data_IF_363082771403
#
_entry.id   IF_363082771403
#
_cell.length_a   1.000
_cell.length_b   1.000
_cell.length_c   1.000
_cell.angle_alpha   90.00
_cell.angle_beta   90.00
_cell.angle_gamma   90.00
#
_symmetry.space_group_name_H-M   'P 1'
#
loop_
_entity.id
_entity.type
_entity.pdbx_description
1 polymer ?
#
# COMPACT_ATOMS: atom_id res chain seq x y z
N UNK A 1 42.68 -22.77 13.06
CA UNK A 1 42.14 -21.65 12.33
C UNK A 1 40.92 -21.55 11.23
N UNK A 2 39.93 -22.54 11.61
CA UNK A 2 38.87 -22.83 11.13
C UNK A 2 37.85 -22.39 11.77
N UNK A 3 37.39 -22.43 12.72
CA UNK A 3 36.70 -21.96 13.43
C UNK A 3 36.51 -20.37 13.80
N UNK A 4 37.47 -19.62 13.49
CA UNK A 4 37.57 -17.96 13.92
C UNK A 4 36.91 -17.65 12.17
N UNK A 5 37.23 -18.19 11.38
CA UNK A 5 37.14 -17.63 9.43
C UNK A 5 35.62 -18.05 9.85
N UNK A 6 35.22 -19.31 10.30
CA UNK A 6 33.28 -19.81 10.15
C UNK A 6 32.80 -17.96 10.62
N UNK A 7 32.99 -18.08 12.09
CA UNK A 7 32.36 -16.96 13.13
C UNK A 7 32.33 -15.80 11.90
N UNK A 8 33.96 -15.07 11.34
CA UNK A 8 33.78 -14.49 10.50
C UNK A 8 32.45 -14.24 9.34
N UNK A 9 32.52 -15.34 9.03
CA UNK A 9 31.29 -15.95 7.25
C UNK A 9 30.14 -15.66 8.02
N UNK A 10 30.14 -16.13 9.03
CA UNK A 10 28.61 -16.03 9.93
C UNK A 10 28.09 -14.51 10.10
N UNK A 11 29.22 -13.86 10.79
CA UNK A 11 29.04 -12.55 11.03
C UNK A 11 28.54 -11.57 9.93
N UNK A 12 29.16 -11.70 8.57
CA UNK A 12 29.39 -10.93 7.27
C UNK A 12 27.75 -11.65 6.76
N UNK A 13 27.17 -12.70 6.72
CA UNK A 13 26.03 -13.01 6.49
C UNK A 13 24.42 -12.75 6.61
N UNK A 14 24.89 -12.19 8.54
CA UNK A 14 23.88 -11.62 9.53
C UNK A 14 23.73 -10.11 8.78
N UNK A 15 25.04 -8.99 8.51
CA UNK A 15 24.29 -7.89 8.24
C UNK A 15 24.04 -7.72 6.77
N UNK A 16 24.36 -8.76 5.74
CA UNK A 16 23.66 -8.70 4.53
C UNK A 16 22.16 -8.94 4.21
N UNK A 17 21.48 -9.12 5.59
CA UNK A 17 19.99 -9.30 6.08
C UNK A 17 19.69 -7.89 6.18
N UNK A 18 19.77 -7.24 5.49
CA UNK A 18 19.65 -5.29 5.84
C UNK A 18 18.29 -5.28 5.38
N UNK A 19 17.51 -4.75 6.49
CA UNK A 19 16.39 -4.39 6.52
C UNK A 19 15.97 -3.59 5.11
N UNK A 20 14.98 -3.91 4.28
CA UNK A 20 14.39 -3.11 3.17
C UNK A 20 13.59 -2.00 3.68
N UNK A 21 13.83 -0.88 3.90
CA UNK A 21 13.05 0.29 4.21
C UNK A 21 12.11 0.38 3.48
N UNK A 22 11.05 0.22 3.57
CA UNK A 22 9.27 0.54 2.64
C UNK A 22 9.04 2.26 2.86
N UNK A 23 9.41 3.21 1.69
CA UNK A 23 9.48 4.50 2.05
C UNK A 23 7.50 4.42 2.00
N UNK A 24 7.10 5.50 3.19
CA UNK A 24 5.61 5.60 3.06
C UNK A 24 5.56 7.36 3.43
N UNK A 25 4.91 8.00 2.43
CA UNK A 25 4.80 9.08 2.03
C UNK A 25 3.22 9.26 2.00
N UNK A 26 3.00 10.36 2.58
CA UNK A 26 1.09 10.79 3.19
C UNK A 26 0.81 12.31 2.90
N UNK A 27 0.05 12.97 1.99
CA UNK A 27 -0.12 14.27 1.90
C UNK A 27 -1.60 15.00 2.22
N UNK A 28 -1.54 15.82 2.90
CA UNK A 28 -2.95 16.52 3.19
C UNK A 28 -2.72 17.90 2.81
N UNK A 29 -3.57 18.47 2.35
CA UNK A 29 -4.05 20.10 1.52
C UNK A 29 -4.56 20.40 2.94
N UNK A 30 -3.62 21.54 3.16
CA UNK A 30 -3.80 22.45 4.37
C UNK A 30 -4.93 22.84 3.72
N UNK A 31 -6.05 23.23 5.61
CA UNK A 31 -7.26 23.54 5.96
C UNK A 31 -8.01 22.84 5.60
N UNK A 32 -7.97 21.09 4.80
CA UNK A 32 -8.81 20.45 4.55
C UNK A 32 -9.56 19.07 6.28
N UNK A 33 -10.49 19.20 6.85
CA UNK A 33 -10.74 18.86 7.81
C UNK A 33 -11.74 17.37 7.37
N UNK A 34 -11.13 16.16 7.80
CA UNK A 34 -12.03 14.84 7.12
C UNK A 34 -13.05 14.23 8.54
N UNK A 35 -13.36 15.11 9.40
CA UNK A 35 -13.82 14.48 10.54
C UNK A 35 -15.03 14.08 10.02
N UNK A 36 -16.09 14.95 9.02
CA UNK A 36 -17.32 14.46 8.70
C UNK A 36 -17.67 13.26 7.63
N UNK A 37 -16.36 12.90 7.17
CA UNK A 37 -16.17 12.02 6.66
C UNK A 37 -16.70 10.16 6.69
N UNK A 38 -17.87 10.01 6.67
CA UNK A 38 -17.89 8.38 6.86
C UNK A 38 -18.08 7.30 5.61
N UNK A 39 -18.54 7.97 4.49
CA UNK A 39 -18.73 7.17 3.46
C UNK A 39 -17.71 6.89 2.30
N UNK A 40 -17.00 5.79 1.82
CA UNK A 40 -16.12 5.87 0.71
C UNK A 40 -16.29 4.75 -0.17
N UNK A 41 -16.20 4.92 -1.59
CA UNK A 41 -15.86 3.74 -2.28
C UNK A 41 -14.51 3.83 -3.16
N UNK A 42 -14.22 3.22 -4.03
CA UNK A 42 -13.10 2.84 -4.60
C UNK A 42 -13.58 2.67 -6.22
N UNK A 43 -12.56 3.91 -6.80
CA UNK A 43 -12.60 3.73 -8.34
C UNK A 43 -12.69 2.08 -8.65
N UNK A 44 -13.10 1.66 -9.63
CA UNK A 44 -12.72 0.51 -9.95
C UNK A 44 -11.46 0.33 -10.73
N UNK A 45 -10.77 -0.49 -10.18
CA UNK A 45 -8.84 -0.73 -11.44
C UNK A 45 -9.29 -0.30 -12.87
N UNK A 46 -10.47 -0.71 -13.43
CA UNK A 46 -10.49 -0.82 -14.45
C UNK A 46 -10.09 0.39 -15.37
N UNK A 47 -10.80 1.97 -14.67
CA UNK A 47 -11.36 3.00 -15.45
C UNK A 47 -10.34 4.14 -15.47
N UNK A 48 -9.14 3.56 -15.00
CA UNK A 48 -8.26 4.89 -15.41
C UNK A 48 -7.44 4.69 -15.76
N UNK A 49 -7.37 4.98 -17.56
CA UNK A 49 -6.58 4.72 -18.57
C UNK A 49 -6.07 3.49 -19.52
N UNK A 50 -7.03 2.25 -18.95
CA UNK A 50 -7.17 1.08 -20.14
C UNK A 50 -5.88 0.30 -20.63
N UNK A 51 -4.60 1.09 -19.64
CA UNK A 51 -3.66 0.03 -20.09
C UNK A 51 -3.64 -1.01 -18.79
N UNK A 52 -4.26 -1.96 -18.47
CA UNK A 52 -3.91 -3.05 -17.03
C UNK A 52 -2.32 -3.44 -17.54
N UNK A 53 -2.02 -3.47 -16.77
CA UNK A 53 -0.58 -4.43 -16.22
C UNK A 53 -0.76 -5.62 -15.75
N UNK A 54 -0.04 -6.61 -16.53
CA UNK A 54 -0.24 -8.00 -15.58
C UNK A 54 -0.30 -7.66 -13.83
N UNK A 55 0.78 -7.08 -13.87
CA UNK A 55 1.08 -7.18 -12.57
C UNK A 55 -0.03 -6.45 -11.27
N UNK A 56 -0.77 -5.21 -11.93
CA UNK A 56 -1.64 -4.70 -11.16
C UNK A 56 -2.85 -5.70 -10.88
N UNK A 57 -3.15 -6.60 -11.49
CA UNK A 57 -3.94 -7.80 -11.11
C UNK A 57 -3.60 -9.05 -10.67
N UNK A 58 -2.15 -8.83 -10.08
CA UNK A 58 -1.72 -9.64 -9.09
C UNK A 58 -2.18 -9.01 -7.71
N UNK A 59 -1.72 -7.64 -7.71
CA UNK A 59 -1.59 -7.21 -6.21
C UNK A 59 -2.67 -6.18 -5.73
N UNK A 60 -3.25 -5.56 -6.30
CA UNK A 60 -4.47 -4.59 -6.41
C UNK A 60 -5.47 -5.54 -5.36
N UNK A 61 -5.54 -6.86 -6.03
CA UNK A 61 -7.00 -7.31 -4.82
C UNK A 61 -6.27 -7.22 -3.41
N UNK A 62 -4.95 -7.57 -3.34
CA UNK A 62 -4.16 -7.59 -1.58
C UNK A 62 -4.60 -6.72 -1.04
N UNK A 63 -4.11 -5.52 -2.04
CA UNK A 63 -4.11 -3.94 -1.57
C UNK A 63 -5.36 -3.39 -1.32
N UNK A 64 -6.58 -3.63 -2.17
CA UNK A 64 -7.85 -2.96 -2.03
C UNK A 64 -8.45 -3.77 -0.78
N UNK A 65 -7.79 -4.41 -0.54
CA UNK A 65 -8.80 -5.76 0.64
C UNK A 65 -8.07 -4.92 2.05
N UNK A 66 -6.53 -5.01 2.03
CA UNK A 66 -5.82 -4.52 2.80
C UNK A 66 -6.30 -2.95 3.53
N UNK A 67 -6.78 -1.78 2.18
CA UNK A 67 -6.78 -0.73 2.30
C UNK A 67 -8.61 -0.33 3.27
N UNK A 68 -9.22 -1.73 2.77
CA UNK A 68 -10.86 -1.94 3.12
C UNK A 68 -10.70 -2.11 4.60
N UNK A 69 -9.70 -2.88 4.68
CA UNK A 69 -10.41 -3.47 5.74
C UNK A 69 -9.69 -2.48 6.99
N UNK A 70 -9.02 -1.40 6.47
CA UNK A 70 -7.81 -0.02 7.42
C UNK A 70 -9.01 0.69 7.46
N UNK A 71 -9.58 1.38 6.79
CA UNK A 71 -10.76 1.76 6.54
C UNK A 71 -12.11 1.56 7.20
N UNK A 72 -12.28 0.44 7.36
CA UNK A 72 -13.78 -0.39 7.73
C UNK A 72 -13.35 -0.56 9.47
N UNK A 73 -11.80 -0.37 10.28
CA UNK A 73 -11.95 -0.87 11.65
C UNK A 73 -11.90 0.99 11.90
N UNK A 74 -11.65 1.65 11.03
CA UNK A 74 -11.96 3.22 11.32
C UNK A 74 -13.34 3.92 11.68
N UNK A 75 -14.39 2.66 11.47
CA UNK A 75 -15.41 3.41 11.25
C UNK A 75 -16.28 3.82 9.80
N UNK A 76 -15.09 3.88 8.98
CA UNK A 76 -15.87 4.09 7.38
C UNK A 76 -17.17 3.22 6.98
N UNK A 77 -17.73 3.47 6.36
CA UNK A 77 -18.68 2.44 5.50
C UNK A 77 -18.46 2.91 3.83
N UNK A 78 -18.59 1.35 2.98
CA UNK A 78 -18.59 0.89 2.02
C UNK A 78 -19.76 1.24 1.53
N UNK A 79 -20.01 2.91 0.32
CA UNK A 79 -21.02 3.61 -0.17
C UNK A 79 -20.94 3.49 -1.63
N UNK A 80 -20.95 2.35 -2.51
CA UNK A 80 -21.20 2.37 -3.94
C UNK A 80 -22.26 3.06 -5.05
N UNK A 81 -23.10 3.39 -3.55
CA UNK A 81 -24.34 4.30 -4.85
C UNK A 81 -24.01 6.05 -4.38
N UNK A 82 -23.49 6.69 -3.19
CA UNK A 82 -23.56 7.69 -2.78
C UNK A 82 -22.22 7.92 -1.97
N UNK A 83 -21.33 7.43 -2.22
CA UNK A 83 -19.89 7.83 -1.81
C UNK A 83 -19.52 9.57 -1.39
N UNK A 84 -19.24 10.14 0.16
CA UNK A 84 -18.44 11.01 0.15
C UNK A 84 -17.30 11.08 -0.15
N UNK A 85 -16.55 10.35 -0.25
CA UNK A 85 -15.02 10.26 -0.96
C UNK A 85 -15.10 8.61 -1.75
N UNK A 86 -13.85 9.44 -3.09
CA UNK A 86 -13.81 7.71 -3.74
C UNK A 86 -12.85 7.84 -3.69
N UNK A 87 -11.63 6.36 -3.51
CA UNK A 87 -10.03 6.56 -3.39
C UNK A 87 -10.18 5.25 -5.07
N UNK A 88 -9.00 6.17 -5.37
CA UNK A 88 -8.25 5.83 -6.67
C UNK A 88 -7.05 4.82 -6.28
N UNK A 89 -6.49 4.05 -6.50
CA UNK A 89 -5.45 2.66 -6.79
C UNK A 89 -4.76 3.24 -7.70
N UNK A 90 -3.50 3.52 -7.40
CA UNK A 90 -2.61 3.87 -8.80
C UNK A 90 -1.48 3.47 -8.51
N UNK A 91 -0.85 1.96 -9.34
CA UNK A 91 0.53 1.18 -8.95
C UNK A 91 1.16 1.66 -10.15
N UNK A 92 2.20 2.33 -10.20
CA UNK A 92 3.38 2.67 -10.93
C UNK A 92 4.39 2.17 -10.45
N UNK A 93 4.90 1.03 -11.59
CA UNK A 93 6.74 0.15 -11.64
C UNK A 93 7.41 1.61 -11.99
N UNK A 94 8.34 1.88 -11.42
CA UNK A 94 9.65 2.66 -11.70
C UNK A 94 10.35 2.03 -12.65
N UNK A 95 10.68 2.31 -13.88
CA UNK A 95 11.06 2.16 -15.23
C UNK A 95 12.49 2.27 -14.35
#
# INVERSE_FOLDING_TARGET
MNILKVSLVVLFVSTLFSCSTVYVDSMKPKGVDYSGIKSFAWVNPVDADGAHRYDDKIYAPVILKTATNALLTKGMVLDTLNPQVVFVLIHKLRK
#
